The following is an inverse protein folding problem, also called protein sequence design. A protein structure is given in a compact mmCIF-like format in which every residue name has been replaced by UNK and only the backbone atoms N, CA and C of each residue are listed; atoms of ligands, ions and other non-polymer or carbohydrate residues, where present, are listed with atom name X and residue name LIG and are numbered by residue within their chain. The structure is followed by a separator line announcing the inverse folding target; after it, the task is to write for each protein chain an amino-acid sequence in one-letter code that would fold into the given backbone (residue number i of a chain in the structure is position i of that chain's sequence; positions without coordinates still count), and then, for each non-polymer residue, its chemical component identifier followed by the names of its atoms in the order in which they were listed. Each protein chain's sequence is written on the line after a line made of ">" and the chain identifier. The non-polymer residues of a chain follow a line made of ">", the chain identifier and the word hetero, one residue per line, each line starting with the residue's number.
data_IF_918696475824
#
_entry.id   IF_918696475824
#
_cell.length_a   1.000
_cell.length_b   1.000
_cell.length_c   1.000
_cell.angle_alpha   90.00
_cell.angle_beta   90.00
_cell.angle_gamma   90.00
#
_symmetry.space_group_name_H-M   'P 1'
#
loop_
_entity.id
_entity.type
_entity.pdbx_description
1 polymer ?
#
# COMPACT_ATOMS: atom_id res chain seq x y z
N UNK A 1 0.62 -11.62 -1.49
CA UNK A 1 -0.42 -12.45 -1.91
C UNK A 1 -1.32 -11.47 -2.27
N UNK A 2 -2.19 -11.34 -3.36
CA UNK A 2 -2.97 -10.80 -3.87
C UNK A 2 -4.46 -11.55 -3.58
N UNK A 3 -5.31 -11.10 -2.58
CA UNK A 3 -6.69 -11.41 -2.22
C UNK A 3 -7.29 -11.74 -3.35
N UNK A 4 -7.73 -13.32 -3.47
CA UNK A 4 -9.08 -13.38 -4.57
C UNK A 4 -10.43 -14.05 -4.52
N UNK A 5 -11.86 -12.91 -5.42
CA UNK A 5 -12.88 -13.82 -4.64
C UNK A 5 -13.37 -13.77 -6.19
N UNK A 6 -14.26 -15.11 -6.02
CA UNK A 6 -14.67 -15.58 -7.53
C UNK A 6 -16.21 -15.48 -7.37
N UNK A 7 -16.53 -14.83 -8.56
CA UNK A 7 -18.24 -14.65 -8.88
C UNK A 7 -18.42 -15.18 -10.10
N UNK A 8 -20.17 -16.16 -9.98
CA UNK A 8 -20.39 -16.57 -10.74
C UNK A 8 -22.03 -16.25 -10.69
N UNK A 9 -23.38 -16.45 -11.85
CA UNK A 9 -24.14 -16.11 -11.76
C UNK A 9 -25.37 -18.09 -11.02
N UNK A 10 -24.92 -18.57 -11.87
CA UNK A 10 -25.47 -20.03 -12.13
C UNK A 10 -24.98 -21.35 -11.73
N UNK A 11 -24.92 -22.15 -11.13
CA UNK A 11 -26.36 -22.33 -10.53
C UNK A 11 -25.91 -21.44 -9.20
N UNK A 12 -26.64 -20.97 -8.01
CA UNK A 12 -26.69 -20.59 -6.79
C UNK A 12 -26.69 -21.82 -6.10
N UNK A 13 -25.80 -21.94 -5.25
CA UNK A 13 -25.08 -22.73 -3.94
C UNK A 13 -26.37 -22.53 -2.97
N UNK A 14 -26.76 -23.73 -2.38
CA UNK A 14 -27.79 -23.80 -0.68
C UNK A 14 -26.92 -23.94 0.43
N UNK A 15 -25.67 -24.68 -0.40
CA UNK A 15 -24.77 -25.42 1.14
C UNK A 15 -23.24 -24.58 0.86
N UNK A 16 -22.07 -24.68 1.86
CA UNK A 16 -20.55 -24.09 1.26
C UNK A 16 -19.80 -25.62 0.30
N UNK A 17 -20.22 -26.93 0.97
CA UNK A 17 -20.30 -27.81 0.24
C UNK A 17 -20.72 -28.12 -1.34
N UNK A 18 -21.66 -27.54 -1.54
CA UNK A 18 -22.38 -27.11 -2.74
C UNK A 18 -21.52 -26.14 -3.65
N UNK A 19 -21.48 -24.98 -2.97
CA UNK A 19 -20.42 -24.10 -3.31
C UNK A 19 -18.62 -24.48 -4.05
N UNK A 20 -18.37 -25.20 -3.16
CA UNK A 20 -16.64 -25.73 -3.61
C UNK A 20 -17.39 -26.76 -5.04
N UNK A 21 -17.95 -27.52 -4.56
CA UNK A 21 -18.79 -28.89 -5.71
C UNK A 21 -18.61 -27.75 -7.15
N UNK A 22 -19.39 -26.98 -7.16
CA UNK A 22 -19.91 -25.95 -8.33
C UNK A 22 -18.76 -25.06 -8.68
N UNK A 23 -17.74 -24.32 -7.64
CA UNK A 23 -16.61 -23.41 -8.33
C UNK A 23 -15.75 -24.39 -9.53
N UNK A 24 -15.50 -25.44 -8.54
CA UNK A 24 -14.22 -26.49 -9.13
C UNK A 24 -14.41 -26.58 -11.05
N UNK A 25 -15.56 -27.22 -11.08
CA UNK A 25 -16.08 -27.50 -12.77
C UNK A 25 -16.22 -26.17 -13.39
N UNK A 26 -16.56 -25.15 -12.74
CA UNK A 26 -16.65 -23.57 -13.49
C UNK A 26 -15.71 -22.43 -13.36
N UNK A 27 -14.21 -22.96 -12.28
CA UNK A 27 -13.37 -21.38 -12.94
C UNK A 27 -12.62 -21.67 -14.25
N UNK A 28 -12.38 -22.74 -14.63
CA UNK A 28 -11.97 -22.58 -16.01
C UNK A 28 -13.08 -22.76 -17.57
N UNK A 29 -13.99 -22.68 -17.00
CA UNK A 29 -15.17 -22.92 -17.89
C UNK A 29 -15.49 -21.90 -19.32
N UNK A 30 -15.09 -22.32 -20.12
CA UNK A 30 -15.49 -20.85 -21.18
C UNK A 30 -17.29 -20.62 -21.14
N UNK A 31 -17.64 -19.36 -21.41
CA UNK A 31 -19.03 -19.21 -21.67
C UNK A 31 -19.25 -17.49 -22.18
N UNK A 32 -20.38 -17.44 -22.94
CA UNK A 32 -20.70 -16.15 -22.97
C UNK A 32 -20.35 -15.35 -21.89
N UNK A 33 -20.22 -14.24 -22.97
CA UNK A 33 -20.10 -12.68 -21.61
C UNK A 33 -21.17 -12.33 -20.62
N UNK A 34 -21.14 -12.66 -19.55
CA UNK A 34 -22.30 -12.29 -18.62
C UNK A 34 -22.31 -10.54 -18.64
N UNK A 35 -23.97 -10.30 -18.46
CA UNK A 35 -24.14 -8.78 -18.90
C UNK A 35 -23.87 -8.27 -17.39
N UNK A 36 -24.14 -9.59 -16.41
CA UNK A 36 -24.02 -8.96 -14.83
C UNK A 36 -22.81 -8.70 -14.30
N UNK A 37 -21.61 -9.32 -14.77
CA UNK A 37 -20.14 -9.06 -14.35
C UNK A 37 -20.05 -7.45 -14.79
N UNK A 38 -20.74 -7.01 -16.44
CA UNK A 38 -20.34 -5.85 -17.10
C UNK A 38 -20.96 -4.84 -15.98
N UNK A 39 -22.28 -4.78 -15.43
CA UNK A 39 -23.21 -4.31 -14.53
C UNK A 39 -22.14 -3.81 -13.36
N UNK A 40 -21.85 -5.04 -12.83
CA UNK A 40 -21.18 -5.26 -11.45
C UNK A 40 -20.11 -4.21 -11.64
N UNK A 41 -18.76 -4.56 -12.82
CA UNK A 41 -18.05 -3.38 -13.10
C UNK A 41 -17.88 -2.29 -12.98
N UNK A 42 -19.62 -1.75 -13.69
CA UNK A 42 -19.94 -0.49 -13.98
C UNK A 42 -20.21 0.10 -12.79
N UNK A 43 -20.80 -0.75 -11.74
CA UNK A 43 -21.31 -0.12 -10.04
C UNK A 43 -20.38 0.11 -9.43
N UNK A 44 -19.21 -0.56 -9.89
CA UNK A 44 -17.82 -0.63 -8.66
C UNK A 44 -17.34 0.86 -9.24
N UNK A 45 -17.00 0.92 -10.56
CA UNK A 45 -16.25 2.04 -11.25
C UNK A 45 -17.16 3.50 -10.78
N UNK A 46 -18.17 3.67 -10.50
CA UNK A 46 -19.54 4.77 -10.44
C UNK A 46 -18.92 4.77 -8.74
N UNK A 47 -18.98 3.99 -7.82
CA UNK A 47 -19.20 4.26 -6.72
C UNK A 47 -17.38 3.90 -5.75
N UNK A 48 -16.63 3.99 -6.88
CA UNK A 48 -15.22 3.95 -6.39
C UNK A 48 -14.40 4.53 -7.75
N UNK A 49 -14.41 5.35 -8.10
CA UNK A 49 -13.38 5.86 -9.50
C UNK A 49 -12.05 5.67 -9.20
N UNK A 50 -11.74 6.11 -8.69
CA UNK A 50 -10.09 6.24 -8.13
C UNK A 50 -9.44 4.95 -7.59
N UNK A 51 -10.80 3.98 -7.46
CA UNK A 51 -9.63 2.42 -7.63
C UNK A 51 -9.93 2.10 -8.71
N UNK A 52 -9.72 2.44 -9.92
CA UNK A 52 -9.77 1.59 -11.35
C UNK A 52 -8.55 1.30 -11.57
N UNK A 53 -7.25 1.61 -10.63
CA UNK A 53 -5.86 1.71 -10.69
C UNK A 53 -5.25 0.64 -9.80
N UNK A 54 -6.60 0.06 -8.74
CA UNK A 54 -6.39 -1.09 -8.05
C UNK A 54 -6.26 -2.55 -8.26
N UNK A 55 -7.29 -2.63 -9.43
CA UNK A 55 -7.67 -4.17 -9.76
C UNK A 55 -5.94 -5.14 -10.25
N UNK A 56 -5.76 -6.14 -9.65
CA UNK A 56 -4.37 -6.78 -9.75
C UNK A 56 -4.31 -8.03 -11.19
N UNK A 57 -5.66 -8.30 -11.71
CA UNK A 57 -6.25 -9.32 -12.48
C UNK A 57 -7.27 -8.98 -13.20
N UNK A 58 -7.60 -9.68 -14.42
CA UNK A 58 -8.27 -9.77 -15.55
C UNK A 58 -9.30 -8.83 -15.32
N UNK A 59 -9.58 -8.13 -16.64
CA UNK A 59 -10.87 -7.48 -17.13
C UNK A 59 -11.57 -6.29 -16.47
N UNK A 60 -11.41 -5.30 -15.45
CA UNK A 60 -11.94 -4.39 -15.00
C UNK A 60 -13.01 -4.04 -15.44
N UNK A 61 -13.47 -4.61 -16.92
CA UNK A 61 -14.60 -4.32 -17.26
C UNK A 61 -15.70 -5.40 -17.25
N UNK A 62 -15.85 -6.26 -16.85
CA UNK A 62 -16.38 -7.94 -16.57
C UNK A 62 -16.86 -8.50 -18.10
N UNK A 63 -15.76 -8.03 -19.11
CA UNK A 63 -15.86 -8.58 -19.88
C UNK A 63 -15.58 -10.24 -20.06
N UNK A 64 -15.14 -10.65 -19.24
CA UNK A 64 -14.70 -12.08 -19.52
C UNK A 64 -15.32 -13.37 -20.13
N UNK A 65 -15.10 -13.98 -20.75
CA UNK A 65 -15.05 -15.46 -21.97
C UNK A 65 -15.36 -16.69 -21.23
N UNK A 66 -15.24 -16.25 -19.80
CA UNK A 66 -15.17 -17.65 -18.67
C UNK A 66 -16.62 -17.47 -17.61
N UNK A 67 -16.99 -18.91 -16.90
CA UNK A 67 -18.00 -18.75 -16.22
C UNK A 67 -18.34 -18.24 -15.20
N UNK A 68 -16.76 -18.13 -14.76
CA UNK A 68 -16.39 -17.46 -13.35
C UNK A 68 -15.28 -16.28 -13.63
N UNK A 69 -16.18 -15.27 -13.07
CA UNK A 69 -15.27 -13.99 -13.14
C UNK A 69 -14.51 -13.75 -11.35
N UNK A 70 -13.34 -13.90 -11.61
CA UNK A 70 -12.08 -14.00 -10.94
C UNK A 70 -11.37 -12.57 -10.46
N UNK A 71 -11.78 -12.33 -9.36
CA UNK A 71 -11.36 -10.81 -9.16
C UNK A 71 -10.23 -10.47 -8.01
N UNK A 72 -9.13 -10.02 -8.31
CA UNK A 72 -7.59 -9.68 -7.73
C UNK A 72 -7.96 -8.52 -6.80
N UNK A 73 -7.83 -8.83 -5.58
CA UNK A 73 -7.99 -7.35 -4.51
C UNK A 73 -6.91 -7.12 -3.96
N UNK A 74 -6.56 -5.78 -4.31
CA UNK A 74 -5.49 -4.84 -3.18
C UNK A 74 -5.56 -4.99 -1.51
N UNK A 75 -4.61 -5.50 -0.93
CA UNK A 75 -4.94 -4.93 0.72
C UNK A 75 -5.14 -3.57 0.97
N UNK A 76 -4.64 -2.36 0.08
CA UNK A 76 -4.95 -1.41 0.55
C UNK A 76 -6.36 -0.89 0.33
N UNK A 77 -7.32 -1.83 0.02
CA UNK A 77 -8.84 -1.35 -0.43
C UNK A 77 -9.69 -0.85 0.80
N UNK A 78 -10.66 0.48 0.56
CA UNK A 78 -11.34 0.25 1.94
C UNK A 78 -11.87 -0.96 2.65
N UNK A 79 -12.05 -0.87 3.54
CA UNK A 79 -12.75 -1.90 4.67
C UNK A 79 -14.40 -1.87 3.96
N UNK A 80 -14.72 -0.38 3.53
CA UNK A 80 -16.19 -0.78 2.98
C UNK A 80 -16.20 -1.27 1.71
N UNK A 81 -15.16 -1.45 1.22
CA UNK A 81 -15.45 -1.61 -0.48
C UNK A 81 -15.92 -3.45 -0.55
N UNK A 82 -15.23 -4.20 0.41
CA UNK A 82 -15.69 -5.76 -0.08
C UNK A 82 -16.93 -6.00 0.37
N UNK A 83 -17.90 -5.48 1.88
CA UNK A 83 -19.22 -5.53 1.69
C UNK A 83 -19.80 -5.18 0.52
N UNK A 84 -20.03 -3.80 0.31
CA UNK A 84 -20.40 -3.12 -0.77
C UNK A 84 -20.46 -3.88 -2.35
N UNK A 85 -19.20 -4.57 -2.67
CA UNK A 85 -19.01 -5.23 -3.96
C UNK A 85 -19.61 -6.64 -3.79
N UNK A 86 -19.76 -7.30 -2.55
CA UNK A 86 -20.42 -8.19 -1.98
C UNK A 86 -21.92 -8.07 -2.10
N UNK A 87 -23.07 -6.84 -1.96
CA UNK A 87 -24.14 -6.55 -1.80
C UNK A 87 -24.61 -5.85 -3.41
N UNK A 88 -22.93 -5.54 -4.07
CA UNK A 88 -24.14 -5.27 -5.77
C UNK A 88 -23.33 -6.44 -6.18
N UNK A 89 -23.12 -7.47 -6.12
CA UNK A 89 -23.44 -8.93 -6.88
C UNK A 89 -24.43 -9.75 -6.29
N UNK A 90 -24.64 -9.88 -5.15
CA UNK A 90 -25.95 -10.11 -4.61
C UNK A 90 -27.22 -9.64 -4.96
N UNK A 91 -26.74 -8.19 -5.46
CA UNK A 91 -28.42 -7.76 -5.91
C UNK A 91 -28.36 -8.12 -7.10
N UNK A 92 -27.16 -8.15 -8.32
CA UNK A 92 -27.33 -8.66 -9.54
C UNK A 92 -27.63 -10.25 -9.45
N UNK A 93 -27.95 -10.84 -8.47
CA UNK A 93 -27.82 -12.48 -8.25
C UNK A 93 -26.56 -13.27 -8.98
N UNK A 94 -25.74 -12.82 -8.35
CA UNK A 94 -24.36 -13.41 -8.69
C UNK A 94 -24.12 -14.03 -7.10
N UNK A 95 -23.27 -15.25 -7.43
CA UNK A 95 -22.70 -15.76 -6.32
C UNK A 95 -21.40 -14.80 -6.50
N UNK A 96 -20.87 -15.00 -4.83
CA UNK A 96 -19.16 -14.75 -4.35
C UNK A 96 -18.74 -15.74 -3.62
N UNK A 97 -17.47 -16.18 -4.41
CA UNK A 97 -17.14 -17.54 -3.43
C UNK A 97 -15.93 -16.56 -3.15
N UNK A 98 -15.55 -16.79 -1.73
CA UNK A 98 -14.22 -16.35 -1.05
C UNK A 98 -13.43 -17.76 -0.36
N UNK A 99 -12.64 -18.52 -1.40
CA UNK A 99 -11.73 -19.60 -0.99
C UNK A 99 -11.33 -19.22 0.54
N UNK A 100 -10.52 -17.95 0.62
CA UNK A 100 -9.24 -17.71 1.33
C UNK A 100 -10.71 -17.35 2.74
N UNK A 101 -11.08 -16.79 2.92
CA UNK A 101 -11.97 -16.94 4.28
C UNK A 101 -13.21 -17.42 4.32
N UNK A 102 -12.98 -19.09 3.69
CA UNK A 102 -14.14 -19.82 3.71
C UNK A 102 -15.70 -19.78 3.75
N UNK A 103 -15.70 -18.76 2.61
CA UNK A 103 -17.18 -17.97 2.76
C UNK A 103 -17.63 -18.16 1.49
N UNK A 104 -19.06 -18.18 0.98
CA UNK A 104 -19.46 -18.08 -0.13
C UNK A 104 -20.93 -17.21 0.06
N UNK A 105 -21.10 -16.26 -0.33
CA UNK A 105 -22.56 -15.15 -0.59
C UNK A 105 -23.08 -15.67 -1.33
N UNK A 106 -24.44 -15.80 -1.32
CA UNK A 106 -25.33 -16.05 -2.16
C UNK A 106 -26.62 -15.35 -2.05
N UNK A 107 -27.67 -15.13 -3.76
CA UNK A 107 -28.50 -13.99 -3.48
C UNK A 107 -29.52 -14.28 -2.76
N UNK A 108 -29.80 -13.57 -1.83
CA UNK A 108 -30.60 -13.00 -0.50
C UNK A 108 -29.26 -12.52 0.29
N UNK A 109 -30.05 -12.47 1.44
CA UNK A 109 -29.18 -11.90 2.45
C UNK A 109 -28.74 -13.23 3.64
N UNK A 110 -27.60 -13.55 2.82
CA UNK A 110 -27.43 -15.56 2.92
C UNK A 110 -25.37 -15.56 2.93
N UNK A 111 -25.45 -15.76 3.93
CA UNK A 111 -23.59 -16.51 3.98
C UNK A 111 -23.55 -17.79 4.16
N UNK A 112 -22.66 -18.53 3.29
CA UNK A 112 -22.72 -20.13 3.71
C UNK A 112 -21.04 -20.11 4.03
N UNK A 113 -20.81 -20.93 4.86
CA UNK A 113 -19.42 -21.81 5.61
C UNK A 113 -19.70 -22.87 5.93
N UNK A 114 -18.78 -23.39 6.62
CA UNK A 114 -18.68 -24.70 6.91
C UNK A 114 -19.39 -24.73 8.22
N UNK A 115 -20.00 -23.98 9.19
CA UNK A 115 -20.96 -23.65 10.12
C UNK A 115 -22.44 -23.62 9.81
N UNK A 116 -22.58 -23.70 7.99
CA UNK A 116 -23.40 -23.55 7.80
C UNK A 116 -24.22 -22.24 6.55
N UNK A 117 -25.41 -22.11 6.90
CA UNK A 117 -26.23 -21.29 6.46
C UNK A 117 -26.65 -20.44 7.47
N UNK A 118 -26.17 -18.93 7.58
CA UNK A 118 -26.30 -17.64 8.30
C UNK A 118 -26.74 -16.43 7.26
N UNK A 119 -27.87 -15.51 8.14
CA UNK A 119 -28.26 -14.27 7.76
C UNK A 119 -26.68 -13.46 7.64
N UNK A 120 -27.22 -12.84 6.08
CA UNK A 120 -25.59 -11.53 6.10
C UNK A 120 -26.08 -10.77 6.68
N UNK A 121 -25.02 -10.51 7.47
CA UNK A 121 -24.99 -9.17 8.37
C UNK A 121 -23.66 -8.96 8.46
N UNK A 122 -23.36 -7.75 7.65
CA UNK A 122 -22.14 -6.91 7.64
C UNK A 122 -22.21 -6.35 8.91
N UNK A 123 -20.85 -6.81 9.83
CA UNK A 123 -20.73 -5.90 11.19
C UNK A 123 -21.01 -4.32 10.73
N UNK A 124 -22.17 -3.68 11.36
CA UNK A 124 -22.39 -2.70 11.53
C UNK A 124 -20.44 -1.83 11.66
N UNK A 125 -20.17 -0.75 10.59
CA UNK A 125 -19.03 -0.53 11.34
C UNK A 125 -19.10 0.23 12.79
N UNK A 126 -17.92 -0.46 13.26
CA UNK A 126 -18.14 0.15 14.72
C UNK A 126 -17.83 1.71 14.28
N UNK A 127 -18.80 2.73 14.70
CA UNK A 127 -17.87 4.03 14.78
C UNK A 127 -16.19 4.18 15.45
N UNK A 128 -15.39 4.21 14.83
CA UNK A 128 -14.32 4.02 15.35
C UNK A 128 -14.50 3.78 17.13
N UNK A 129 -13.57 3.02 17.25
CA UNK A 129 -13.81 2.87 18.94
C UNK A 129 -13.08 4.26 19.52
N UNK A 130 -13.84 4.51 20.55
CA UNK A 130 -13.25 5.76 22.21
C UNK A 130 -11.66 5.38 21.70
N UNK A 131 -11.57 4.12 21.94
CA UNK A 131 -9.45 3.95 22.25
C UNK A 131 -9.00 4.45 20.82
N UNK A 132 -9.28 3.96 19.33
CA UNK A 132 -8.52 4.56 18.50
C UNK A 132 -8.64 5.63 18.16
N UNK A 133 -9.95 6.44 18.99
CA UNK A 133 -9.83 7.95 18.29
C UNK A 133 -8.70 8.13 20.09
N UNK A 134 -8.68 7.41 20.78
CA UNK A 134 -7.50 8.26 21.95
C UNK A 134 -5.99 7.92 21.64
N UNK A 135 -5.60 6.36 21.06
CA UNK A 135 -4.78 6.65 20.21
C UNK A 135 -4.17 7.66 19.21
N UNK A 136 -5.20 7.49 18.30
CA UNK A 136 -4.42 8.98 17.56
C UNK A 136 -4.44 10.38 18.13
N UNK A 137 -5.34 10.50 19.37
CA UNK A 137 -4.95 11.85 20.01
C UNK A 137 -4.00 11.95 20.62
N UNK A 138 -3.46 10.71 21.34
CA UNK A 138 -2.31 10.92 22.31
C UNK A 138 -0.92 10.63 20.92
N UNK A 139 -1.24 9.72 20.21
CA UNK A 139 0.00 10.17 19.12
C UNK A 139 0.16 11.36 18.32
N UNK A 140 -1.04 11.79 17.93
CA UNK A 140 -0.85 13.54 17.94
C UNK A 140 -0.40 14.54 18.55
N UNK A 141 -0.35 14.10 20.17
CA UNK A 141 -0.02 14.98 21.27
C UNK A 141 1.67 14.74 21.13
N UNK A 142 1.76 13.71 21.11
CA UNK A 142 3.42 13.24 21.18
C UNK A 142 4.46 13.47 20.23
N UNK A 143 3.79 13.56 18.88
CA UNK A 143 4.35 13.45 17.44
C UNK A 143 4.56 15.07 17.00
N UNK A 144 3.48 15.63 18.17
CA UNK A 144 3.62 17.24 17.43
C UNK A 144 5.13 18.05 17.53
N UNK A 145 5.97 16.90 17.83
CA UNK A 145 7.14 17.65 18.54
C UNK A 145 7.96 17.57 17.02
N UNK A 146 7.61 16.85 16.01
CA UNK A 146 7.93 17.04 14.49
C UNK A 146 7.78 18.19 14.04
N UNK A 147 6.62 18.98 14.48
CA UNK A 147 6.13 20.12 14.11
C UNK A 147 7.27 21.73 13.99
N UNK A 148 8.44 21.13 14.60
CA UNK A 148 9.17 22.27 15.00
C UNK A 148 10.16 22.23 13.92
N UNK A 149 10.35 20.77 13.36
CA UNK A 149 11.04 20.11 11.94
C UNK A 149 10.22 20.40 10.65
N UNK A 150 9.09 21.27 10.51
CA UNK A 150 8.38 21.99 9.53
C UNK A 150 7.37 20.68 8.81
N UNK A 151 7.37 19.51 9.70
CA UNK A 151 6.49 18.43 9.74
C UNK A 151 4.95 18.91 10.11
N UNK A 152 4.20 18.81 9.17
CA UNK A 152 2.30 19.20 9.42
C UNK A 152 1.97 17.84 9.54
N UNK A 153 0.90 17.88 10.88
CA UNK A 153 0.33 16.39 10.92
C UNK A 153 -1.19 16.51 10.33
N UNK A 154 -0.95 16.01 9.55
CA UNK A 154 -2.65 15.23 8.70
C UNK A 154 -3.23 14.22 9.81
N UNK A 155 -4.83 14.17 9.78
CA UNK A 155 -4.99 13.45 10.25
C UNK A 155 -5.94 12.87 9.26
N UNK A 156 -6.04 11.85 8.21
CA UNK A 156 -6.96 11.38 7.36
C UNK A 156 -7.70 10.44 7.97
N UNK A 157 -9.19 10.53 7.37
CA UNK A 157 -10.91 10.00 8.34
C UNK A 157 -10.02 8.09 8.30
N UNK A 158 -10.39 7.93 9.53
CA UNK A 158 -10.12 6.23 9.53
C UNK A 158 -10.40 5.69 8.68
N UNK A 159 -9.88 4.58 8.05
CA UNK A 159 -10.45 3.53 6.61
C UNK A 159 -10.71 2.49 8.05
N UNK A 160 -11.95 2.27 8.33
CA UNK A 160 -12.53 1.37 8.88
C UNK A 160 -12.22 1.42 10.38
N UNK A 161 -11.63 -0.02 10.74
CA UNK A 161 -10.14 -0.19 12.08
C UNK A 161 -8.82 0.61 11.79
N UNK A 162 -8.76 0.56 10.77
CA UNK A 162 -7.20 1.16 10.67
C UNK A 162 -7.36 3.11 11.39
N UNK A 163 -7.24 3.32 12.41
CA UNK A 163 -6.44 4.61 12.22
C UNK A 163 -5.17 5.23 11.87
N UNK A 164 -5.09 6.05 11.34
CA UNK A 164 -4.07 6.82 10.79
C UNK A 164 -3.41 8.43 11.16
N UNK A 165 -2.59 8.30 11.15
CA UNK A 165 -1.57 9.56 11.86
C UNK A 165 -0.39 9.48 10.66
N UNK A 166 -0.22 11.18 10.27
CA UNK A 166 0.47 10.83 8.63
C UNK A 166 1.02 12.48 9.12
N UNK A 167 2.25 12.21 8.94
CA UNK A 167 3.25 13.67 9.17
C UNK A 167 3.98 13.62 7.79
N UNK A 168 3.71 15.04 7.19
CA UNK A 168 4.28 15.67 5.71
C UNK A 168 5.13 16.77 5.96
N UNK A 169 6.01 16.72 5.24
CA UNK A 169 6.82 18.30 5.28
C UNK A 169 7.35 18.61 3.57
N UNK A 170 7.16 19.44 3.03
CA UNK A 170 7.42 20.30 2.17
C UNK A 170 8.82 20.90 1.90
N UNK A 171 9.90 20.03 1.29
CA UNK A 171 11.74 20.33 1.17
C UNK A 171 11.61 20.77 -0.70
N UNK A 172 12.92 21.69 -0.60
CA UNK A 172 13.16 21.80 -1.96
C UNK A 172 13.73 20.28 -2.48
N UNK A 173 13.80 19.16 -2.43
CA UNK A 173 13.54 18.20 -3.07
C UNK A 173 12.40 17.79 -3.69
N UNK A 174 11.18 17.64 -2.64
CA UNK A 174 9.58 17.47 -2.97
C UNK A 174 9.10 17.41 -1.10
N UNK A 175 8.14 16.33 -1.54
CA UNK A 175 7.45 16.02 -0.30
C UNK A 175 7.88 14.69 0.74
N UNK A 176 8.27 14.92 1.55
CA UNK A 176 8.43 13.70 2.51
C UNK A 176 7.08 13.62 3.53
N UNK A 177 7.04 12.15 3.67
CA UNK A 177 6.12 11.36 4.83
C UNK A 177 6.00 10.67 5.44
N UNK A 178 5.68 10.89 6.44
CA UNK A 178 5.89 9.90 8.08
C UNK A 178 4.50 9.14 8.48
N UNK A 179 3.91 8.03 7.98
CA UNK A 179 2.85 7.51 7.76
C UNK A 179 2.53 6.08 9.23
N UNK A 180 2.08 6.40 10.00
CA UNK A 180 1.85 5.27 11.01
C UNK A 180 0.16 4.88 11.44
N UNK A 181 0.17 3.53 10.91
CA UNK A 181 -1.03 3.25 10.47
C UNK A 181 -1.33 2.40 11.90
N UNK A 182 -2.28 2.44 12.71
CA UNK A 182 -2.66 2.13 14.02
C UNK A 182 -3.67 0.84 14.03
N UNK A 183 -4.01 -0.26 14.56
CA UNK A 183 -4.90 -1.11 14.48
C UNK A 183 -4.66 -1.78 15.81
N UNK A 184 -6.10 -2.42 16.14
CA UNK A 184 -6.57 -3.40 16.77
C UNK A 184 -7.77 -3.14 18.29
N UNK A 185 -7.04 -3.61 19.17
CA UNK A 185 -8.68 -3.15 20.27
C UNK A 185 -8.31 -2.59 21.38
N UNK A 186 -8.87 -1.50 22.14
CA UNK A 186 -8.30 -0.84 23.78
C UNK A 186 -8.35 -2.03 24.50
N UNK A 187 -8.90 -3.07 24.12
CA UNK A 187 -9.30 -4.29 25.58
C UNK A 187 -7.97 -5.26 25.37
N UNK A 188 -7.20 -5.22 24.52
CA UNK A 188 -6.63 -6.47 24.07
C UNK A 188 -5.09 -5.65 23.89
N UNK A 189 -5.11 -4.99 22.42
CA UNK A 189 -3.72 -4.46 21.97
C UNK A 189 -3.81 -2.95 20.61
N UNK A 190 -2.95 -2.60 20.46
CA UNK A 190 -2.89 -1.73 19.33
C UNK A 190 -0.98 -2.00 18.87
N UNK A 191 -1.61 -2.27 17.74
CA UNK A 191 -0.51 -2.17 16.86
C UNK A 191 -0.14 -1.59 15.84
N UNK A 192 1.26 -1.21 15.72
CA UNK A 192 1.54 0.26 14.93
C UNK A 192 2.61 -0.18 13.88
N UNK A 193 2.12 0.21 12.57
CA UNK A 193 2.98 -0.46 11.11
C UNK A 193 3.54 1.26 10.85
N UNK A 194 4.29 1.54 10.49
CA UNK A 194 5.16 2.84 10.18
C UNK A 194 5.98 2.54 8.61
N UNK A 195 5.31 3.78 7.96
CA UNK A 195 6.31 3.87 6.47
C UNK A 195 6.61 5.47 6.05
N UNK A 196 7.93 4.96 5.83
CA UNK A 196 8.46 6.88 5.89
C UNK A 196 8.73 6.55 4.04
N UNK A 197 8.68 7.86 3.29
CA UNK A 197 8.45 7.96 2.30
C UNK A 197 9.13 9.40 1.24
N UNK A 198 9.38 9.26 0.53
CA UNK A 198 10.12 10.77 -0.57
C UNK A 198 9.31 10.81 -1.67
N UNK A 199 8.50 11.89 -1.70
CA UNK A 199 7.88 12.00 -3.21
C UNK A 199 9.06 13.16 -3.71
N UNK A 200 9.50 13.09 -4.53
CA UNK A 200 10.80 14.03 -5.03
C UNK A 200 9.94 14.67 -6.12
N UNK A 201 10.24 16.05 -6.79
CA UNK A 201 9.97 16.90 -7.50
C UNK A 201 10.52 16.50 -9.10
N UNK A 202 9.93 15.55 -9.85
CA UNK A 202 10.58 15.73 -11.08
C UNK A 202 10.28 16.79 -12.30
N UNK A 203 10.58 16.66 -13.21
CA UNK A 203 9.95 17.00 -14.60
C UNK A 203 8.88 15.80 -14.70
N UNK A 204 7.93 16.29 -15.59
CA UNK A 204 6.71 15.58 -15.86
C UNK A 204 6.58 14.68 -16.84
N UNK A 205 7.67 15.04 -17.72
CA UNK A 205 8.24 13.51 -18.42
C UNK A 205 9.20 12.35 -17.97
N UNK A 206 9.84 12.86 -17.10
CA UNK A 206 10.59 11.97 -16.09
C UNK A 206 9.61 11.31 -14.86
N UNK A 207 8.92 12.22 -14.51
CA UNK A 207 8.17 11.50 -13.35
C UNK A 207 7.10 10.46 -14.63
N UNK A 208 6.75 10.41 -15.99
CA UNK A 208 5.99 9.26 -16.31
C UNK A 208 6.80 7.88 -16.30
N UNK A 209 8.14 8.16 -16.61
CA UNK A 209 9.16 6.76 -16.94
C UNK A 209 8.92 6.73 -15.68
N UNK A 210 9.19 6.79 -14.46
CA UNK A 210 9.29 6.81 -12.98
C UNK A 210 8.53 6.37 -12.69
N UNK A 211 6.95 6.21 -13.07
CA UNK A 211 5.82 5.58 -12.77
C UNK A 211 5.50 5.29 -11.36
N UNK A 212 5.09 4.18 -10.62
CA UNK A 212 5.08 4.33 -9.37
C UNK A 212 6.37 4.36 -8.60
N UNK A 213 7.60 3.83 -9.50
CA UNK A 213 8.82 4.21 -8.98
C UNK A 213 9.07 5.60 -8.57
N UNK A 214 7.86 6.46 -8.28
CA UNK A 214 8.37 8.13 -8.29
C UNK A 214 8.50 8.34 -6.97
N UNK A 215 7.97 7.16 -6.50
CA UNK A 215 7.64 7.54 -4.40
C UNK A 215 9.11 6.29 -4.12
N UNK A 216 10.28 7.19 -3.63
CA UNK A 216 11.36 6.09 -2.60
C UNK A 216 11.39 5.99 -1.23
N UNK A 217 10.83 5.10 -1.02
CA UNK A 217 10.78 4.30 0.45
C UNK A 217 11.60 4.45 1.43
N UNK A 218 11.90 4.72 2.59
CA UNK A 218 12.91 4.18 3.65
C UNK A 218 12.62 3.10 4.11
N UNK A 219 13.39 2.14 3.99
CA UNK A 219 13.65 0.99 4.63
C UNK A 219 14.30 1.26 5.99
N UNK A 220 13.46 0.61 6.94
CA UNK A 220 14.00 0.55 8.63
C UNK A 220 14.72 -1.17 8.94
N UNK A 221 15.91 -0.69 8.78
CA UNK A 221 16.83 -2.00 8.97
C UNK A 221 16.76 -2.83 10.72
N UNK A 222 17.04 -1.96 11.58
CA UNK A 222 16.77 -1.65 12.90
C UNK A 222 16.32 -0.69 13.36
N UNK A 223 15.74 -0.41 14.80
CA UNK A 223 14.98 -0.09 15.58
C UNK A 223 15.37 -0.39 16.96
N UNK A 224 16.46 -0.29 18.09
CA UNK A 224 16.72 -0.55 18.86
C UNK A 224 15.36 -0.52 19.88
N UNK A 225 15.49 1.25 19.69
CA UNK A 225 14.41 1.50 21.23
C UNK A 225 12.99 0.91 20.86
N UNK A 226 12.76 0.43 19.78
CA UNK A 226 11.26 -0.25 19.78
C UNK A 226 11.66 -1.59 19.74
N UNK A 227 12.55 -2.41 19.96
CA UNK A 227 12.65 -3.57 19.47
C UNK A 227 11.76 -4.43 20.72
N UNK A 228 11.70 -3.79 21.99
CA UNK A 228 10.78 -4.32 22.85
C UNK A 228 9.20 -4.48 22.95
N UNK A 229 8.53 -3.80 21.71
CA UNK A 229 6.79 -3.66 20.68
C UNK A 229 7.25 -4.57 19.60
N UNK A 230 8.19 -5.18 19.27
CA UNK A 230 8.27 -5.69 18.05
C UNK A 230 7.52 -7.09 17.83
N UNK A 231 6.72 -6.92 16.42
CA UNK A 231 5.53 -8.17 16.87
C UNK A 231 6.27 -8.89 15.44
N UNK A 232 6.49 -10.00 15.06
CA UNK A 232 6.80 -10.89 14.18
C UNK A 232 7.52 -10.33 12.99
N UNK A 233 8.99 -10.01 13.44
CA UNK A 233 9.41 -9.87 11.72
C UNK A 233 9.66 -10.83 10.77
N UNK A 234 8.69 -10.36 9.86
CA UNK A 234 8.59 -11.34 8.45
C UNK A 234 9.90 -10.78 7.56
N UNK A 235 10.98 -11.43 7.48
CA UNK A 235 11.78 -10.41 6.29
C UNK A 235 11.41 -10.75 5.18
N UNK A 236 10.45 -11.04 4.80
CA UNK A 236 9.63 -10.49 3.47
C UNK A 236 8.96 -9.57 3.23
N UNK A 237 9.10 -8.47 4.11
CA UNK A 237 7.99 -7.24 4.35
C UNK A 237 9.06 -6.16 5.05
N UNK A 238 10.33 -5.95 4.46
CA UNK A 238 11.39 -5.42 5.04
C UNK A 238 10.96 -3.90 5.41
N UNK A 239 10.30 -3.06 4.54
CA UNK A 239 9.65 -1.82 4.88
C UNK A 239 8.91 -1.15 5.80
N UNK A 240 8.22 -2.05 6.12
CA UNK A 240 7.22 -2.28 7.59
C UNK A 240 7.86 -2.81 8.30
N UNK A 241 7.86 -1.76 9.66
CA UNK A 241 8.09 -2.87 10.98
C UNK A 241 6.71 -2.96 11.61
N UNK A 242 6.28 -3.78 12.18
CA UNK A 242 4.53 -3.92 13.06
C UNK A 242 5.30 -3.70 14.48
N UNK A 243 4.95 -3.18 15.06
CA UNK A 243 4.92 -2.86 16.96
C UNK A 243 3.61 -3.08 17.52
N UNK A 244 3.49 -4.03 18.53
CA UNK A 244 1.90 -4.14 19.73
C UNK A 244 2.51 -3.56 21.02
N UNK A 245 1.68 -2.94 21.05
CA UNK A 245 1.29 -2.63 23.02
C UNK A 245 0.30 -2.98 23.61
N UNK A 246 0.17 -3.35 24.57
CA UNK A 246 -0.95 -4.05 25.33
C UNK A 246 -1.20 -2.57 26.54
N UNK A 247 -2.48 -2.82 26.10
CA UNK A 247 -2.33 -1.93 27.75
C UNK A 247 -2.01 0.05 27.26
N UNK A 248 -3.38 0.88 28.27
CA UNK A 248 -2.37 2.42 28.05
C UNK A 248 -1.01 2.49 28.35
N UNK A 249 -0.77 2.32 29.65
CA UNK A 249 0.84 2.43 29.86
C UNK A 249 1.87 2.09 28.89
N UNK A 250 1.70 0.88 27.87
CA UNK A 250 2.41 0.39 27.68
C UNK A 250 2.49 0.87 26.10
N UNK A 251 1.32 1.46 25.94
CA UNK A 251 1.00 2.30 24.66
C UNK A 251 2.17 3.64 24.67
N UNK A 252 1.51 4.12 26.04
CA UNK A 252 2.02 5.71 26.82
C UNK A 252 3.94 5.35 25.63
N UNK A 253 4.18 3.96 26.42
CA UNK A 253 5.78 3.96 26.56
C UNK A 253 5.88 3.41 24.80
N UNK A 254 5.28 2.71 24.25
CA UNK A 254 5.64 2.78 22.12
C UNK A 254 5.54 4.10 21.95
N UNK A 255 4.29 4.79 22.18
CA UNK A 255 4.35 6.10 21.35
C UNK A 255 5.63 6.84 21.85
N UNK A 256 6.15 7.13 22.88
CA UNK A 256 6.99 7.88 23.67
C UNK A 256 8.66 7.32 22.92
N UNK A 257 9.08 6.07 22.97
CA UNK A 257 10.41 5.46 22.54
C UNK A 257 10.09 5.85 20.66
N UNK A 258 8.73 5.41 20.44
CA UNK A 258 8.73 6.32 18.65
C UNK A 258 9.22 7.46 18.14
N UNK A 259 8.73 8.56 19.00
CA UNK A 259 9.17 10.01 19.08
C UNK A 259 10.43 10.05 19.23
N UNK A 260 11.27 9.28 20.47
CA UNK A 260 12.76 9.45 20.32
C UNK A 260 13.33 9.11 19.33
N UNK A 261 12.61 7.59 18.47
CA UNK A 261 13.12 6.51 17.32
C UNK A 261 13.52 7.83 16.01
N UNK A 262 12.11 8.23 16.27
CA UNK A 262 12.18 9.21 14.94
C UNK A 262 13.02 11.06 15.05
N UNK A 263 13.13 11.35 15.75
CA UNK A 263 13.87 12.28 16.25
C UNK A 263 15.72 11.97 16.10
N UNK A 264 15.58 11.23 16.99
CA UNK A 264 17.08 10.62 16.91
C UNK A 264 17.69 9.65 15.71
N UNK A 265 17.25 9.30 15.05
CA UNK A 265 17.43 8.10 14.14
C UNK A 265 16.75 8.88 12.62
N UNK A 266 15.43 8.62 12.11
CA UNK A 266 15.17 9.23 10.65
C UNK A 266 15.12 10.33 10.85
N UNK A 267 14.83 11.34 11.54
CA UNK A 267 14.61 13.06 11.02
C UNK A 267 16.43 12.85 10.46
N UNK A 268 17.31 13.14 11.02
CA UNK A 268 18.69 13.15 10.60
C UNK A 268 18.56 12.82 9.10
N UNK A 269 18.28 11.75 8.80
CA UNK A 269 18.18 11.22 7.07
C UNK A 269 17.38 11.88 6.66
N UNK A 270 16.16 11.86 6.90
CA UNK A 270 14.77 13.02 5.98
C UNK A 270 15.63 14.42 5.80
N UNK A 271 16.61 15.00 7.07
CA UNK A 271 17.09 15.96 6.82
C UNK A 271 18.14 16.48 5.98
N UNK A 272 18.98 15.24 5.88
CA UNK A 272 19.75 15.08 4.98
C UNK A 272 19.52 15.09 3.59
N UNK A 273 18.34 14.44 3.29
CA UNK A 273 17.45 14.70 2.06
C UNK A 273 16.36 15.41 1.69
N UNK A 274 16.95 16.67 2.11
CA UNK A 274 15.99 18.00 2.31
C UNK A 274 15.97 18.75 1.06
N UNK A 275 17.90 18.30 0.17
CA UNK A 275 17.57 18.56 -1.14
C UNK A 275 18.31 18.00 -1.71
N UNK A 276 18.29 18.20 -3.30
CA UNK A 276 19.30 17.14 -4.79
C UNK A 276 20.33 16.98 -3.72
N UNK A 277 21.34 18.20 -3.97
CA UNK A 277 23.12 17.63 -2.98
C UNK A 277 22.72 16.62 -2.00
N UNK A 278 22.05 17.09 -1.09
CA UNK A 278 22.41 16.09 0.37
C UNK A 278 21.33 14.71 0.03
N UNK A 279 20.82 14.66 -0.81
CA UNK A 279 20.27 13.44 -1.32
C UNK A 279 21.11 12.42 -1.95
N UNK A 280 21.86 13.41 -3.22
CA UNK A 280 22.84 12.15 -4.09
C UNK A 280 24.12 12.35 -2.68
N UNK A 281 24.16 12.87 -1.90
CA UNK A 281 25.78 12.54 -0.86
C UNK A 281 24.79 11.45 -0.40
N UNK A 282 23.69 11.52 0.25
CA UNK A 282 22.88 10.14 0.99
C UNK A 282 23.00 8.96 0.22
N UNK A 283 22.79 9.10 -1.07
CA UNK A 283 22.72 7.52 -1.97
C UNK A 283 23.94 6.75 -1.86
N UNK A 284 25.14 7.66 -1.98
CA UNK A 284 26.08 7.16 -2.29
C UNK A 284 26.99 6.22 -1.09
N UNK A 285 26.24 6.96 -0.23
CA UNK A 285 26.61 5.95 1.00
C UNK A 285 25.82 5.20 1.84
N UNK A 286 25.14 4.47 0.93
CA UNK A 286 24.13 3.49 0.90
C UNK A 286 24.77 1.83 1.02
N UNK A 287 24.12 0.70 1.90
CA UNK A 287 23.24 0.86 2.55
C UNK A 287 23.63 1.71 4.51
N UNK A 288 22.50 2.32 4.94
CA UNK A 288 22.89 2.78 5.71
C UNK A 288 22.46 2.26 7.09
N UNK A 289 22.58 2.28 8.49
CA UNK A 289 22.45 1.44 9.57
C UNK A 289 21.38 2.81 10.22
N UNK A 290 20.68 3.07 11.15
CA UNK A 290 19.36 1.99 11.07
C UNK A 290 18.33 1.64 9.71
N UNK A 291 18.30 2.98 8.86
CA UNK A 291 17.76 3.41 7.88
C UNK A 291 18.30 3.73 6.80
N UNK A 292 17.83 3.06 5.72
CA UNK A 292 18.27 2.47 4.27
C UNK A 292 17.36 3.12 3.51
N UNK A 293 17.72 4.38 2.35
CA UNK A 293 16.63 4.84 1.24
C UNK A 293 16.63 3.84 0.58
N UNK A 294 15.82 2.80 0.10
CA UNK A 294 15.25 2.05 -0.82
C UNK A 294 15.76 2.25 -2.65
N UNK A 295 16.22 1.66 -3.29
CA UNK A 295 17.07 1.26 -4.83
C UNK A 295 15.89 1.72 -5.98
N UNK A 296 15.32 3.19 -5.75
CA UNK A 296 14.42 3.08 -6.68
C UNK A 296 14.46 3.92 -7.85
N UNK A 297 13.54 3.72 -9.17
CA UNK A 297 14.36 4.96 -10.27
C UNK A 297 14.29 6.36 -10.23
N UNK A 298 13.07 6.20 -9.23
CA UNK A 298 13.14 8.00 -8.68
C UNK A 298 15.08 8.63 -8.19
N UNK A 299 15.75 7.90 -7.86
CA UNK A 299 17.15 7.87 -7.42
C UNK A 299 17.85 8.41 -8.86
N UNK A 300 18.04 7.18 -9.67
CA UNK A 300 18.30 7.53 -10.81
C UNK A 300 18.11 9.28 -11.76
N UNK A 301 17.07 9.28 -11.43
CA UNK A 301 15.91 10.86 -12.18
C UNK A 301 16.21 11.70 -11.19
N UNK A 302 16.37 11.87 -10.27
CA UNK A 302 16.71 12.96 -9.51
C UNK A 302 19.23 13.01 -9.45
N UNK A 303 19.34 11.64 -10.14
CA UNK A 303 20.95 12.47 -10.89
C UNK A 303 21.08 12.42 -11.66
N UNK A 304 19.77 12.34 -12.78
CA UNK A 304 20.10 12.55 -14.27
C UNK A 304 19.23 14.10 -14.02
N UNK A 305 18.60 14.49 -13.25
CA UNK A 305 17.98 15.70 -13.36
C UNK A 305 18.55 16.90 -12.63
N UNK A 306 19.75 16.69 -11.99
CA UNK A 306 21.28 16.86 -11.70
C UNK A 306 21.96 17.12 -12.28
N UNK A 307 21.96 16.85 -13.24
CA UNK A 307 23.06 16.69 -14.46
C UNK A 307 24.50 15.84 -14.07
N UNK A 308 24.64 14.82 -12.95
CA UNK A 308 25.33 14.12 -12.43
C UNK A 308 26.41 13.70 -13.42
N UNK A 309 27.66 13.20 -13.72
CA UNK A 309 27.77 12.71 -15.00
C UNK A 309 28.19 11.14 -14.91
N UNK A 310 27.78 10.68 -13.69
CA UNK A 310 28.05 9.07 -13.29
C UNK A 310 27.00 8.35 -13.19
N UNK A 311 26.03 8.84 -13.89
CA UNK A 311 24.09 8.38 -14.05
C UNK A 311 25.06 6.40 -14.13
N UNK A 312 25.91 5.98 -15.22
CA UNK A 312 26.06 4.40 -15.42
C UNK A 312 26.57 3.74 -14.28
N UNK A 313 27.36 4.74 -13.65
CA UNK A 313 27.83 3.93 -11.93
C UNK A 313 26.96 3.89 -11.12
N UNK A 314 26.37 4.96 -10.80
CA UNK A 314 24.73 4.56 -10.07
C UNK A 314 23.90 3.81 -9.90
N UNK A 315 23.63 3.48 -11.66
CA UNK A 315 22.88 2.71 -12.47
C UNK A 315 23.46 1.02 -11.95
N UNK A 316 24.40 0.91 -11.62
CA UNK A 316 24.96 -0.12 -11.65
C UNK A 316 25.00 -0.66 -9.82
N UNK A 317 24.88 0.38 -9.12
CA UNK A 317 25.13 -0.04 -7.91
C UNK A 317 23.85 -0.18 -7.19
N UNK A 318 22.58 0.60 -7.56
CA UNK A 318 21.08 0.25 -7.96
C UNK A 318 20.46 -1.00 -8.29
N UNK A 319 21.50 -1.36 -9.05
CA UNK A 319 21.15 -2.97 -9.45
C UNK A 319 21.75 -3.82 -8.92
N UNK A 320 22.87 -3.69 -8.17
CA UNK A 320 23.41 -4.18 -7.03
C UNK A 320 22.57 -4.55 -5.87
N UNK A 321 22.44 -3.13 -5.50
CA UNK A 321 21.26 -2.89 -4.42
C UNK A 321 19.72 -3.59 -4.36
N UNK A 322 19.09 -3.87 -5.33
CA UNK A 322 17.97 -4.69 -5.62
C UNK A 322 17.71 -5.72 -5.83
N UNK A 323 19.59 -6.62 -6.40
CA UNK A 323 19.95 -7.85 -6.17
C UNK A 323 19.71 -8.07 -4.64
N UNK A 324 20.59 -7.24 -3.84
CA UNK A 324 20.49 -7.62 -2.63
C UNK A 324 19.54 -7.79 -1.99
N UNK A 325 18.56 -6.65 -2.30
CA UNK A 325 16.73 -6.63 -1.52
C UNK A 325 15.95 -7.69 -2.60
N UNK A 326 16.68 -8.82 -2.96
CA UNK A 326 15.45 -9.25 -3.98
C UNK A 326 14.16 -8.45 -4.80
N UNK A 327 14.77 -7.34 -5.47
CA UNK A 327 14.02 -7.04 -6.06
C UNK A 327 13.67 -7.15 -7.70
N UNK A 328 12.60 -7.65 -8.39
CA UNK A 328 13.04 -7.55 -9.36
C UNK A 328 13.77 -6.14 -10.36
N UNK A 329 14.79 -6.38 -10.82
CA UNK A 329 15.77 -5.69 -11.72
C UNK A 329 14.84 -5.34 -12.92
N UNK A 330 14.31 -5.76 -13.97
CA UNK A 330 14.34 -5.75 -14.89
C UNK A 330 13.85 -4.56 -15.39
N UNK A 331 12.56 -4.02 -14.40
CA UNK A 331 11.68 -2.84 -14.29
C UNK A 331 12.85 -1.47 -14.38
N UNK A 332 13.40 -2.03 -13.61
CA UNK A 332 14.73 -0.71 -13.59
C UNK A 332 15.47 -0.38 -14.61
N UNK A 333 16.14 -1.58 -15.21
CA UNK A 333 16.75 -1.83 -16.66
C UNK A 333 15.96 -1.30 -17.57
N UNK A 334 15.29 -1.43 -18.01
CA UNK A 334 14.33 -0.82 -18.93
C UNK A 334 13.84 1.10 -18.85
N UNK A 335 13.57 0.91 -17.55
CA UNK A 335 12.64 2.46 -17.58
C UNK A 335 14.40 3.48 -17.31
N UNK A 336 15.78 2.67 -17.08
CA UNK A 336 17.02 3.87 -17.17
C UNK A 336 17.10 3.41 -18.58
N UNK A 337 16.55 2.71 -19.74
CA UNK A 337 17.44 3.02 -21.14
C UNK A 337 16.18 4.22 -21.67
N UNK A 338 14.92 3.94 -20.48
CA UNK A 338 13.87 5.32 -21.29
C UNK A 338 14.44 6.38 -20.96
N UNK A 339 14.84 6.55 -19.55
CA UNK A 339 15.04 7.97 -19.05
C UNK A 339 16.43 8.78 -19.85
N UNK A 340 17.78 7.65 -20.17
CA UNK A 340 19.16 8.30 -21.14
C UNK A 340 18.34 8.28 -22.89
N UNK A 341 17.88 7.72 -22.89
CA UNK A 341 16.50 8.16 -24.73
C UNK A 341 16.10 9.31 -24.20
N UNK A 342 15.44 10.08 -23.28
CA UNK A 342 14.75 11.29 -23.22
C UNK A 342 16.04 12.39 -22.58
N UNK A 343 16.82 11.96 -22.47
CA UNK A 343 17.54 12.85 -22.42
C UNK A 343 18.43 13.63 -23.64
N UNK A 344 18.66 12.57 -24.55
CA UNK A 344 18.71 13.36 -26.21
C UNK A 344 17.85 14.22 -26.31
N UNK A 345 16.64 14.19 -26.08
CA UNK A 345 15.47 15.18 -26.20
C UNK A 345 15.58 16.55 -25.63
N UNK A 346 15.52 16.19 -24.27
CA UNK A 346 15.37 17.24 -23.14
C UNK A 346 16.89 18.22 -22.95
N UNK A 347 17.98 17.42 -23.40
CA UNK A 347 19.19 18.62 -23.30
C UNK A 347 19.23 19.05 -25.09
N UNK A 348 18.54 18.08 -26.27
CA UNK A 348 18.92 18.87 -27.16
C UNK A 348 18.01 20.15 -27.65
N UNK A 349 17.26 20.78 -26.99
CA UNK A 349 16.43 21.32 -26.58
C UNK A 349 16.90 22.51 -25.85
N UNK A 350 18.04 22.72 -24.86
CA UNK A 350 18.66 23.82 -24.31
C UNK A 350 19.87 24.18 -25.01
N UNK A 351 20.16 23.47 -25.84
CA UNK A 351 21.68 23.73 -26.44
C UNK A 351 21.31 24.52 -28.02
N UNK A 352 19.84 24.78 -28.10
CA UNK A 352 19.91 25.35 -29.29
C UNK A 352 19.34 26.89 -29.04
N UNK A 353 19.66 27.20 -28.41
CA UNK A 353 19.22 28.52 -28.68
C UNK A 353 20.66 29.81 -28.49
#
# INVERSE_FOLDING_TARGET
>A
MSYVIHLWDQPSPATWAEAQAIFQPLANRPAPRNPRFAELARRIRADWPDLAHAWTLDAPDGGVDEAVWSLGLDRTLPETFYPRLIDAALALGLSVHDEQAGECFVPGPWRLSEAGREPLAWPTTPAAAPALLDVQGRARALLARLAAHGFELETPPSRGRIGRTVLRRSTPLGRQCIEIAWTGDAASHHDATMVCSMEPILPGPVTKICGAQSIIDLRILDTPQLNGFLLGFVSEQPTSREYRASGSARLDALLSALADWLLQELLPVLDHCRTWEGFLANEREEPRHPISVEPYLANLALAFCAGVPDLDERFDQLMQRRRQARINPAQLAQAYESLRTQAGEFFGSFNGK
#
